data_IF_023240408753
#
_entry.id   IF_023240408753
#
_cell.length_a   1.000
_cell.length_b   1.000
_cell.length_c   1.000
_cell.angle_alpha   90.00
_cell.angle_beta   90.00
_cell.angle_gamma   90.00
#
_symmetry.space_group_name_H-M   'P 1'
#
loop_
_entity.id
_entity.type
_entity.pdbx_description
1 polymer ?
#
# COMPACT_ATOMS: atom_id res chain seq x y z
N UNK A 1 8.30 17.57 0.92
CA UNK A 1 7.67 16.18 1.13
C UNK A 1 8.01 15.44 -0.25
N UNK A 2 7.52 16.32 -1.41
CA UNK A 2 7.64 16.16 -2.78
C UNK A 2 9.23 15.53 -2.91
N UNK A 3 9.75 16.22 -3.46
CA UNK A 3 11.17 16.02 -3.65
C UNK A 3 11.57 14.57 -2.67
N UNK A 4 11.47 14.72 -1.65
CA UNK A 4 11.87 13.05 -1.07
C UNK A 4 10.60 12.17 -1.17
N UNK A 5 9.56 12.17 -1.58
CA UNK A 5 8.82 11.12 -2.38
C UNK A 5 9.47 10.97 -3.74
N UNK A 6 9.69 11.99 -4.43
CA UNK A 6 9.52 11.61 -6.16
C UNK A 6 11.41 11.13 -6.19
N UNK A 7 12.05 11.64 -5.50
CA UNK A 7 13.98 11.27 -5.49
C UNK A 7 14.22 10.46 -4.54
N UNK A 8 14.07 10.36 -3.51
CA UNK A 8 14.92 9.86 -2.56
C UNK A 8 14.50 8.80 -1.93
N UNK A 9 12.91 8.25 -1.84
CA UNK A 9 12.03 7.14 -1.13
C UNK A 9 12.29 6.18 -2.57
N UNK A 10 12.47 6.51 -3.79
CA UNK A 10 12.72 5.25 -4.66
C UNK A 10 14.05 4.65 -4.47
N UNK A 11 15.34 5.52 -4.64
CA UNK A 11 16.64 5.18 -3.93
C UNK A 11 16.53 4.57 -2.75
N UNK A 12 15.66 4.29 -1.68
CA UNK A 12 15.09 3.77 -0.50
C UNK A 12 15.11 2.45 -0.71
N UNK A 13 13.94 2.44 -1.55
CA UNK A 13 12.78 0.85 -1.84
C UNK A 13 13.96 0.51 -3.24
N UNK A 14 14.89 0.80 -3.86
CA UNK A 14 15.40 0.47 -4.67
C UNK A 14 16.98 -0.29 -4.30
N UNK A 15 17.56 0.24 -3.62
CA UNK A 15 18.68 -0.59 -2.94
C UNK A 15 18.37 -1.51 -2.39
N UNK A 16 17.26 -2.05 -1.64
CA UNK A 16 17.22 -3.46 -0.84
C UNK A 16 16.63 -4.70 -2.11
N UNK A 17 15.81 -3.75 -3.00
CA UNK A 17 14.95 -4.42 -3.62
C UNK A 17 16.05 -5.30 -4.84
N UNK A 18 17.17 -4.47 -5.69
CA UNK A 18 18.47 -4.48 -6.06
C UNK A 18 19.05 -5.71 -5.11
N UNK A 19 19.46 -5.39 -4.22
CA UNK A 19 20.46 -6.06 -3.43
C UNK A 19 19.91 -7.65 -3.28
N UNK A 20 18.42 -7.65 -3.15
CA UNK A 20 17.64 -9.25 -2.84
C UNK A 20 17.89 -9.26 -4.46
N UNK A 21 16.94 -8.79 -5.47
CA UNK A 21 17.25 -9.70 -6.68
C UNK A 21 18.86 -10.26 -7.23
N UNK A 22 20.25 -9.96 -6.54
CA UNK A 22 21.12 -10.63 -6.29
C UNK A 22 21.59 -11.94 -6.18
N UNK A 23 20.56 -12.26 -4.74
CA UNK A 23 20.67 -13.39 -4.35
C UNK A 23 20.12 -14.72 -5.52
N UNK A 24 19.77 -14.07 -6.58
CA UNK A 24 18.94 -15.43 -7.31
C UNK A 24 18.29 -16.65 -6.80
N UNK A 25 17.31 -16.08 -5.77
CA UNK A 25 16.36 -17.17 -5.32
C UNK A 25 15.77 -18.42 -5.88
N UNK A 26 15.37 -17.74 -7.34
CA UNK A 26 14.93 -18.80 -8.60
C UNK A 26 16.02 -19.85 -8.56
N UNK A 27 17.33 -19.96 -9.00
CA UNK A 27 18.48 -21.10 -8.83
C UNK A 27 18.35 -21.91 -7.71
N UNK A 28 17.93 -21.66 -6.72
CA UNK A 28 17.30 -22.73 -5.85
C UNK A 28 16.31 -23.73 -6.63
N UNK A 29 16.57 -25.16 -6.40
CA UNK A 29 15.89 -26.20 -6.37
C UNK A 29 14.04 -26.22 -5.84
N UNK A 30 14.23 -25.76 -4.57
CA UNK A 30 12.88 -25.63 -3.94
C UNK A 30 12.21 -24.44 -4.15
N UNK A 31 12.67 -23.38 -4.97
CA UNK A 31 11.53 -22.02 -5.58
C UNK A 31 11.79 -22.59 -7.23
N UNK A 32 12.36 -23.41 -7.82
CA UNK A 32 12.14 -23.06 -9.16
C UNK A 32 10.84 -23.95 -9.33
N UNK A 33 10.45 -23.01 -10.75
CA UNK A 33 8.87 -23.82 -11.05
C UNK A 33 8.23 -22.87 -10.24
N UNK A 34 8.20 -22.17 -9.25
CA UNK A 34 7.22 -21.42 -8.29
C UNK A 34 7.29 -19.63 -8.16
N UNK A 35 5.97 -19.21 -7.93
CA UNK A 35 6.01 -17.45 -8.09
C UNK A 35 6.82 -17.32 -7.19
N UNK A 36 7.78 -16.13 -7.35
CA UNK A 36 9.00 -15.69 -6.47
C UNK A 36 8.60 -14.38 -6.55
N UNK A 37 7.91 -13.51 -4.84
CA UNK A 37 7.40 -12.70 -4.55
C UNK A 37 8.76 -11.63 -3.58
N UNK A 38 9.06 -11.04 -3.88
CA UNK A 38 9.80 -9.84 -2.58
C UNK A 38 8.81 -9.21 -1.47
N UNK A 39 8.92 -9.25 -0.23
CA UNK A 39 8.14 -8.47 0.76
C UNK A 39 8.96 -7.15 1.28
N UNK A 40 8.57 -5.70 0.80
CA UNK A 40 8.90 -4.55 1.44
C UNK A 40 7.79 -3.94 2.25
N UNK A 41 8.43 -3.05 2.66
CA UNK A 41 8.05 -1.80 3.85
C UNK A 41 8.90 -1.24 4.40
N UNK A 42 8.24 0.03 4.26
CA UNK A 42 9.07 1.27 4.88
C UNK A 42 9.07 1.48 6.80
N UNK A 43 10.56 1.24 7.32
CA UNK A 43 10.41 1.79 8.11
C UNK A 43 11.78 2.42 8.69
N UNK A 44 11.72 3.79 7.37
CA UNK A 44 12.58 4.92 7.77
C UNK A 44 12.73 5.78 8.48
N UNK A 45 10.95 6.46 8.50
CA UNK A 45 10.97 7.43 9.72
C UNK A 45 9.56 6.73 10.85
N UNK A 46 9.20 7.52 11.37
CA UNK A 46 7.91 7.18 12.06
C UNK A 46 6.55 7.88 11.29
N UNK A 47 6.12 6.85 11.07
CA UNK A 47 4.66 6.93 9.86
C UNK A 47 4.85 7.06 8.87
N UNK A 48 6.07 6.53 8.01
CA UNK A 48 6.79 6.19 6.88
C UNK A 48 5.64 6.17 5.92
N UNK A 49 5.25 4.55 6.02
CA UNK A 49 4.20 3.69 5.57
C UNK A 49 3.00 4.32 5.11
N UNK A 50 2.39 5.67 5.40
CA UNK A 50 1.44 6.65 5.19
C UNK A 50 1.44 7.05 3.86
N UNK A 51 2.63 7.52 3.61
CA UNK A 51 2.84 8.38 2.51
C UNK A 51 3.88 7.98 1.44
N UNK A 52 4.80 6.96 1.49
CA UNK A 52 5.74 6.40 0.83
C UNK A 52 5.45 5.48 -0.42
N UNK A 53 4.00 4.69 -0.14
CA UNK A 53 3.55 3.70 -1.33
C UNK A 53 4.21 4.41 -2.63
N UNK A 54 3.41 5.69 -2.87
CA UNK A 54 3.62 6.33 -4.23
C UNK A 54 5.12 6.22 -5.05
N UNK A 55 5.94 6.33 -3.98
CA UNK A 55 7.48 6.42 -4.33
C UNK A 55 8.07 4.90 -4.56
N UNK A 56 7.29 4.00 -4.26
CA UNK A 56 6.97 2.56 -4.85
C UNK A 56 6.75 2.15 -5.86
N UNK A 57 5.47 2.27 -5.93
CA UNK A 57 4.77 2.68 -7.09
C UNK A 57 6.03 2.65 -8.57
N UNK A 58 6.14 4.25 -8.38
CA UNK A 58 6.91 5.07 -8.93
C UNK A 58 8.14 4.53 -9.52
N UNK A 59 8.90 3.37 -8.70
CA UNK A 59 10.16 3.18 -8.74
C UNK A 59 10.43 1.86 -9.28
N UNK A 60 9.09 0.70 -9.13
CA UNK A 60 9.01 -0.35 -9.63
C UNK A 60 7.97 -0.29 -11.11
N UNK A 61 7.10 0.26 -11.28
CA UNK A 61 7.19 0.20 -12.95
C UNK A 61 8.27 1.55 -13.61
N UNK A 62 8.29 2.76 -12.83
CA UNK A 62 9.19 3.71 -13.93
C UNK A 62 7.86 4.64 -14.52
N UNK A 63 7.59 4.77 -14.19
CA UNK A 63 6.33 5.50 -14.59
C UNK A 63 5.86 7.19 -12.99
N UNK A 64 5.76 8.23 -13.54
CA UNK A 64 5.09 8.77 -12.64
C UNK A 64 3.64 9.74 -14.18
N UNK A 65 2.15 9.47 -12.47
CA UNK A 65 1.49 9.85 -13.15
C UNK A 65 1.05 11.47 -13.30
N UNK A 66 1.34 12.59 -13.83
CA UNK A 66 1.34 14.07 -13.76
C UNK A 66 -0.41 14.06 -13.96
N UNK A 67 -1.32 14.83 -13.30
CA UNK A 67 -2.10 15.78 -13.53
C UNK A 67 -2.10 16.60 -14.76
N UNK A 68 -2.43 15.84 -16.15
CA UNK A 68 -3.07 17.04 -17.12
C UNK A 68 -4.23 17.28 -17.43
N UNK A 69 -4.78 18.72 -18.19
CA UNK A 69 -5.96 18.66 -17.89
C UNK A 69 -6.50 18.67 -19.92
N UNK A 70 -7.31 17.21 -19.82
CA UNK A 70 -8.16 17.44 -21.22
C UNK A 70 -8.74 18.72 -21.72
N UNK A 71 -8.88 18.07 -23.41
CA UNK A 71 -9.92 19.10 -24.39
C UNK A 71 -11.24 19.85 -23.46
N UNK A 72 -11.81 18.74 -22.61
CA UNK A 72 -13.12 19.40 -22.40
C UNK A 72 -12.64 19.93 -19.90
N UNK A 73 -11.83 20.20 -20.08
CA UNK A 73 -10.74 20.79 -18.66
C UNK A 73 -11.15 19.43 -17.43
N UNK A 74 -11.26 18.41 -17.82
CA UNK A 74 -11.01 17.74 -16.55
C UNK A 74 -9.48 17.02 -16.50
N UNK A 75 -9.34 16.40 -14.88
CA UNK A 75 -7.83 15.85 -15.25
C UNK A 75 -7.67 14.41 -15.58
N UNK A 76 -6.89 14.64 -16.39
CA UNK A 76 -6.31 13.10 -16.91
C UNK A 76 -5.13 13.11 -16.50
N UNK A 77 -4.84 11.62 -15.95
CA UNK A 77 -3.32 11.47 -15.72
C UNK A 77 -2.68 10.28 -16.53
N UNK A 78 -1.43 11.34 -17.30
CA UNK A 78 -0.67 10.88 -18.06
C UNK A 78 0.71 10.23 -17.95
N UNK A 79 0.75 8.65 -17.78
CA UNK A 79 1.95 8.11 -17.99
C UNK A 79 3.02 9.03 -18.15
N UNK A 80 4.35 9.44 -17.69
CA UNK A 80 5.32 10.14 -17.84
C UNK A 80 6.38 8.81 -17.29
N UNK A 81 7.41 7.85 -18.38
CA UNK A 81 8.66 7.62 -18.36
C UNK A 81 9.48 8.02 -17.43
N UNK A 82 10.25 7.38 -16.30
CA UNK A 82 11.20 8.28 -15.55
C UNK A 82 12.68 6.78 -15.59
N UNK A 83 13.39 7.74 -15.93
CA UNK A 83 15.11 6.56 -16.84
C UNK A 83 15.79 6.62 -15.35
N UNK A 84 15.80 7.38 -13.88
CA UNK A 84 16.70 7.81 -12.99
C UNK A 84 16.53 8.23 -12.20
N UNK A 85 16.60 8.01 -10.87
CA UNK A 85 16.02 8.55 -9.51
C UNK A 85 17.50 9.21 -8.88
N UNK A 86 17.64 10.53 -8.62
CA UNK A 86 18.99 11.20 -8.14
C UNK A 86 18.70 11.93 -6.89
N UNK A 87 19.54 11.53 -5.77
CA UNK A 87 19.36 12.09 -4.47
C UNK A 87 20.96 12.77 -4.30
N UNK A 88 21.12 13.76 -3.96
CA UNK A 88 23.03 13.90 -3.92
C UNK A 88 23.41 13.39 -5.40
N UNK A 89 24.66 12.82 -4.57
CA UNK A 89 25.78 11.79 -5.52
C UNK A 89 25.39 10.36 -6.44
N UNK A 90 24.18 10.25 -5.77
CA UNK A 90 23.62 8.96 -5.43
C UNK A 90 22.31 8.68 -7.10
N UNK A 91 22.72 8.49 -7.75
CA UNK A 91 21.84 7.84 -8.92
C UNK A 91 21.70 6.37 -8.95
N UNK A 92 19.94 5.86 -9.03
CA UNK A 92 19.74 4.45 -9.30
C UNK A 92 18.86 4.51 -10.84
N UNK A 93 18.79 3.80 -11.65
CA UNK A 93 17.60 3.31 -12.75
C UNK A 93 16.21 3.35 -12.26
N UNK A 94 15.15 3.76 -12.55
CA UNK A 94 14.02 3.55 -12.50
C UNK A 94 13.46 2.54 -13.14
N UNK A 95 12.05 1.80 -12.27
CA UNK A 95 11.75 0.93 -13.03
C UNK A 95 12.53 -0.54 -12.91
N UNK A 96 11.74 -0.74 -11.68
CA UNK A 96 12.64 -2.54 -10.68
C UNK A 96 12.65 -3.48 -12.29
N UNK A 97 10.91 -3.56 -12.32
CA UNK A 97 10.25 -4.57 -13.27
C UNK A 97 11.55 -4.60 -14.92
N UNK A 98 11.99 -3.55 -15.45
CA UNK A 98 12.63 -3.15 -16.09
C UNK A 98 13.69 -3.59 -15.91
N UNK A 99 15.19 -3.97 -14.69
CA UNK A 99 16.34 -4.67 -14.25
C UNK A 99 16.13 -5.65 -15.42
N UNK A 100 17.29 -5.86 -15.53
CA UNK A 100 17.77 -7.99 -15.75
C UNK A 100 17.67 -8.35 -14.98
N UNK A 101 17.38 -9.65 -15.30
CA UNK A 101 17.24 -10.93 -14.12
C UNK A 101 15.51 -10.48 -13.63
N UNK A 102 14.68 -9.36 -13.43
CA UNK A 102 13.81 -8.92 -12.42
C UNK A 102 12.83 -10.01 -13.41
N UNK A 103 12.29 -10.30 -14.51
CA UNK A 103 11.45 -11.43 -14.93
C UNK A 103 11.40 -12.72 -14.25
N UNK A 104 12.74 -12.81 -13.33
CA UNK A 104 12.53 -13.95 -12.07
C UNK A 104 11.74 -13.62 -11.10
N UNK A 105 11.44 -12.55 -10.68
CA UNK A 105 10.42 -12.11 -9.72
C UNK A 105 9.06 -11.88 -10.17
N UNK A 106 7.83 -12.69 -9.94
CA UNK A 106 6.38 -12.17 -9.77
C UNK A 106 6.06 -11.28 -9.53
N UNK A 107 5.86 -10.93 -8.70
CA UNK A 107 5.83 -9.36 -7.94
C UNK A 107 6.66 -8.90 -6.94
N UNK A 108 5.93 -7.82 -6.46
CA UNK A 108 6.60 -7.17 -4.95
C UNK A 108 5.26 -6.60 -4.17
N UNK A 109 5.10 -7.32 -3.08
CA UNK A 109 4.45 -6.82 -2.03
C UNK A 109 4.33 -5.82 -0.97
N UNK A 110 3.52 -4.89 -0.53
CA UNK A 110 4.01 -3.92 0.44
C UNK A 110 2.66 -3.91 1.34
N UNK A 111 2.58 -3.40 2.09
CA UNK A 111 1.63 -3.12 3.17
C UNK A 111 1.91 -1.31 3.91
N UNK A 112 1.00 -0.97 3.94
CA UNK A 112 0.61 0.17 4.50
C UNK A 112 0.35 0.17 6.04
N UNK A 113 -0.36 -1.06 6.32
CA UNK A 113 -0.63 -1.64 7.87
C UNK A 113 0.34 -2.06 8.40
N UNK A 114 1.14 -2.26 8.17
CA UNK A 114 2.40 -3.63 8.67
C UNK A 114 2.66 -3.11 9.79
N UNK A 115 1.79 -2.33 10.68
CA UNK A 115 2.48 -2.06 12.12
C UNK A 115 1.90 -2.34 13.42
N UNK A 116 2.50 -1.99 14.82
CA UNK A 116 2.22 -2.70 16.02
C UNK A 116 0.55 -1.90 16.49
N UNK A 117 0.05 -1.06 15.50
CA UNK A 117 -1.14 -0.69 16.10
C UNK A 117 -2.45 -1.39 15.16
N UNK A 118 -1.61 -2.15 13.91
CA UNK A 118 -2.62 -3.13 12.94
C UNK A 118 -2.37 -4.47 13.98
N UNK A 119 -1.61 -4.76 14.50
CA UNK A 119 -1.10 -6.20 15.77
C UNK A 119 -2.48 -5.60 16.80
N UNK A 120 -2.21 -4.71 17.40
CA UNK A 120 -3.49 -4.69 18.59
C UNK A 120 -4.33 -4.45 18.16
N UNK A 121 -5.32 -4.00 17.38
CA UNK A 121 -6.62 -3.81 16.72
C UNK A 121 -6.99 -5.13 16.40
N UNK A 122 -5.54 -6.03 15.90
CA UNK A 122 -6.39 -7.69 16.00
C UNK A 122 -6.03 -8.57 16.80
N UNK A 123 -5.73 -7.65 18.45
CA UNK A 123 -5.76 -8.48 19.81
C UNK A 123 -7.04 -8.24 20.18
N UNK A 124 -7.79 -7.33 19.83
CA UNK A 124 -9.22 -6.76 20.47
C UNK A 124 -9.91 -7.94 19.67
N UNK A 125 -9.91 -7.52 18.28
CA UNK A 125 -11.19 -8.21 17.53
C UNK A 125 -11.05 -9.96 17.47
N UNK A 126 -9.57 -10.25 18.43
CA UNK A 126 -9.35 -11.92 19.02
C UNK A 126 -9.78 -12.20 20.35
N UNK A 127 -10.43 -10.74 20.97
CA UNK A 127 -10.86 -11.41 21.91
C UNK A 127 -9.63 -11.22 23.28
N UNK A 128 -9.08 -10.24 22.71
CA UNK A 128 -7.32 -10.40 24.11
C UNK A 128 -8.03 -8.85 24.38
N UNK A 129 -8.66 -7.88 24.36
CA UNK A 129 -8.74 -7.22 25.01
C UNK A 129 -9.21 -7.20 26.32
N UNK A 130 -8.72 -6.66 27.65
CA UNK A 130 -9.14 -6.12 28.89
C UNK A 130 -10.23 -5.28 29.32
N UNK A 131 -10.73 -4.77 28.01
CA UNK A 131 -11.98 -3.81 28.19
C UNK A 131 -11.19 -2.28 28.65
N UNK A 132 -9.97 -2.16 28.65
CA UNK A 132 -9.83 -0.67 29.10
C UNK A 132 -8.98 -0.13 28.29
N UNK A 133 -8.80 -0.37 26.83
CA UNK A 133 -8.01 0.09 25.99
C UNK A 133 -9.42 0.20 24.89
N UNK A 134 -9.22 1.57 24.72
CA UNK A 134 -10.06 2.11 22.86
C UNK A 134 -9.34 2.52 21.99
N UNK A 135 -9.59 1.96 20.78
CA UNK A 135 -8.54 2.17 19.63
C UNK A 135 -9.97 2.99 18.34
N UNK A 136 -9.14 4.25 18.18
CA UNK A 136 -9.77 5.00 16.98
C UNK A 136 -9.08 4.59 15.62
N UNK A 137 -9.23 4.49 14.70
CA UNK A 137 -8.40 3.86 13.56
C UNK A 137 -9.09 5.15 12.52
N UNK A 138 -8.04 5.93 11.98
CA UNK A 138 -8.70 7.07 10.74
C UNK A 138 -7.56 7.11 9.78
N UNK A 139 -8.05 6.91 8.67
CA UNK A 139 -7.44 6.80 7.08
C UNK A 139 -8.01 7.40 6.17
N UNK A 140 -7.56 7.04 5.21
CA UNK A 140 -7.98 7.11 3.65
C UNK A 140 -8.72 5.66 2.90
N UNK A 141 -9.54 6.42 1.69
CA UNK A 141 -9.56 5.02 0.92
C UNK A 141 -9.82 5.86 -0.48
N UNK A 142 -9.56 4.91 -1.52
CA UNK A 142 -9.81 5.30 -2.65
C UNK A 142 -11.10 6.19 -3.45
N UNK A 143 -11.59 6.89 -3.56
CA UNK A 143 -13.10 6.97 -3.44
C UNK A 143 -13.59 6.61 -5.26
N UNK A 144 -14.92 5.73 -5.46
CA UNK A 144 -14.85 4.93 -6.25
C UNK A 144 -15.38 6.06 -7.37
N UNK A 145 -16.32 7.13 -6.44
CA UNK A 145 -16.89 8.41 -7.67
C UNK A 145 -16.15 8.60 -8.59
N UNK A 146 -16.10 8.75 -9.87
CA UNK A 146 -15.20 9.28 -10.85
C UNK A 146 -14.94 10.34 -10.80
N UNK A 147 -16.09 11.18 -10.57
CA UNK A 147 -15.49 12.69 -10.12
C UNK A 147 -14.61 13.14 -8.85
N UNK A 148 -14.14 12.36 -8.10
CA UNK A 148 -13.34 12.13 -6.83
C UNK A 148 -11.96 12.68 -7.26
N UNK A 149 -11.79 13.78 -6.74
CA UNK A 149 -10.29 14.45 -6.86
C UNK A 149 -9.59 14.26 -5.59
N UNK A 150 -10.22 13.31 -4.64
CA UNK A 150 -9.17 13.55 -2.90
C UNK A 150 -9.57 11.76 -2.64
N UNK A 151 -8.94 11.23 -1.90
CA UNK A 151 -9.76 10.08 -1.38
C UNK A 151 -10.83 10.16 0.13
N UNK A 152 -11.73 9.26 0.06
CA UNK A 152 -12.83 9.35 1.10
C UNK A 152 -11.86 8.54 2.14
N UNK A 153 -12.46 9.66 3.10
CA UNK A 153 -11.76 9.53 4.68
C UNK A 153 -12.85 8.54 5.44
N UNK A 154 -12.25 7.86 6.38
CA UNK A 154 -12.74 7.39 7.48
C UNK A 154 -12.20 7.37 8.19
N UNK A 155 -13.35 6.90 9.44
CA UNK A 155 -13.12 6.75 11.10
C UNK A 155 -13.72 5.88 11.40
N UNK A 156 -12.72 4.73 12.55
CA UNK A 156 -13.67 3.11 12.65
C UNK A 156 -13.16 2.98 14.28
N UNK A 157 -14.43 3.50 14.43
CA UNK A 157 -13.84 2.64 16.28
C UNK A 157 -13.99 1.48 16.12
N UNK A 158 -12.41 0.38 16.63
CA UNK A 158 -12.13 -0.69 16.91
C UNK A 158 -13.34 -1.74 17.60
N UNK A 159 -13.35 -1.19 18.84
CA UNK A 159 -14.39 -1.43 20.08
C UNK A 159 -15.88 -1.61 19.59
N UNK A 160 -16.01 -0.78 18.65
CA UNK A 160 -17.47 -1.33 18.35
C UNK A 160 -18.30 -2.38 17.60
N UNK A 161 -19.12 -2.59 17.99
CA UNK A 161 -19.82 -3.93 17.41
C UNK A 161 -20.19 -3.54 16.03
N UNK A 162 -19.72 -4.80 14.78
CA UNK A 162 -19.35 -4.56 13.63
C UNK A 162 -18.58 -4.01 13.05
N UNK A 163 -17.35 -3.89 13.63
CA UNK A 163 -15.83 -3.57 13.07
C UNK A 163 -15.19 -5.13 12.66
N UNK A 164 -14.70 -4.86 12.10
CA UNK A 164 -13.94 -6.31 11.02
C UNK A 164 -13.05 -5.42 10.45
N UNK A 165 -11.60 -6.53 10.50
CA UNK A 165 -10.16 -6.27 9.82
C UNK A 165 -10.30 -7.80 9.70
N UNK A 166 -9.23 -7.93 8.43
CA UNK A 166 -8.73 -9.15 8.70
C UNK A 166 -6.76 -8.98 8.10
N UNK A 167 -5.90 -9.57 8.23
CA UNK A 167 -4.49 -9.56 8.01
C UNK A 167 -3.71 -9.29 7.11
N UNK A 168 -4.93 -9.72 6.02
CA UNK A 168 -4.74 -9.61 4.15
C UNK A 168 -4.79 -7.69 4.14
N UNK A 169 -5.89 -7.00 4.66
CA UNK A 169 -6.45 -5.94 4.72
C UNK A 169 -5.51 -4.55 4.80
N UNK A 170 -5.22 -4.01 3.46
CA UNK A 170 -4.17 -3.05 3.01
C UNK A 170 -2.51 -3.54 2.63
N UNK A 171 -3.27 -4.91 2.33
CA UNK A 171 -1.95 -5.71 1.44
C UNK A 171 -2.08 -5.08 -0.04
N UNK A 172 -0.85 -4.78 -1.00
CA UNK A 172 -0.59 -4.22 -1.93
C UNK A 172 0.22 -5.48 -2.67
N UNK A 173 -0.08 -5.74 -3.91
CA UNK A 173 0.55 -6.92 -4.89
C UNK A 173 0.78 -6.12 -6.16
N UNK A 174 2.14 -5.78 -6.58
CA UNK A 174 2.30 -4.94 -7.66
C UNK A 174 3.20 -6.09 -8.74
N UNK A 175 2.02 -6.35 -9.72
CA UNK A 175 2.85 -7.18 -10.58
C UNK A 175 3.80 -7.34 -11.57
N UNK A 176 5.11 -7.82 -11.71
CA UNK A 176 5.57 -8.08 -12.49
C UNK A 176 5.30 -8.27 -14.18
N UNK A 177 5.11 -7.47 -15.17
CA UNK A 177 4.55 -7.58 -16.84
C UNK A 177 5.10 -8.50 -17.04
N UNK A 178 6.74 -8.45 -16.81
CA UNK A 178 7.45 -9.36 -17.62
C UNK A 178 8.15 -10.55 -16.77
N UNK A 179 7.33 -11.19 -15.69
CA UNK A 179 7.41 -12.06 -14.62
C UNK A 179 7.52 -13.62 -15.98
N UNK A 180 8.53 -14.18 -15.64
CA UNK A 180 8.53 -15.57 -16.48
C UNK A 180 7.27 -16.84 -15.88
N UNK A 181 7.45 -16.79 -14.25
CA UNK A 181 6.13 -16.92 -13.52
C UNK A 181 5.57 -16.68 -13.33
N UNK A 182 4.64 -15.76 -13.91
CA UNK A 182 3.41 -14.76 -13.13
C UNK A 182 2.51 -15.67 -11.83
N UNK A 183 2.27 -13.96 -10.78
CA UNK A 183 1.98 -14.59 -9.75
C UNK A 183 0.24 -14.14 -9.40
N UNK A 184 -0.81 -15.94 -9.69
CA UNK A 184 -2.12 -15.59 -10.13
C UNK A 184 -2.61 -14.68 -8.74
N UNK A 185 -3.71 -14.32 -8.86
CA UNK A 185 -4.45 -12.37 -7.78
C UNK A 185 -4.92 -13.96 -6.95
N UNK A 186 -5.69 -14.41 -7.63
CA UNK A 186 -6.63 -15.60 -6.54
C UNK A 186 -5.58 -16.29 -5.18
N UNK A 187 -4.20 -16.08 -5.04
CA UNK A 187 -3.45 -16.57 -4.04
C UNK A 187 -3.39 -15.32 -3.30
N UNK A 188 -3.68 -14.64 -3.63
CA UNK A 188 -3.82 -13.50 -2.30
C UNK A 188 -4.76 -13.00 -2.07
N UNK A 189 -6.10 -13.41 -1.84
CA UNK A 189 -7.01 -12.66 -2.03
C UNK A 189 -7.16 -11.57 -1.12
N UNK A 190 -7.97 -10.38 -1.02
CA UNK A 190 -8.18 -9.66 -0.41
C UNK A 190 -7.06 -8.27 -0.40
N UNK A 191 -6.56 -8.78 -1.13
CA UNK A 191 -5.15 -7.79 -1.15
C UNK A 191 -5.47 -6.89 -2.42
N UNK A 192 -4.71 -5.45 -2.10
CA UNK A 192 -5.08 -4.97 -4.13
C UNK A 192 -3.97 -5.50 -5.12
N UNK A 193 -4.72 -5.78 -5.90
CA UNK A 193 -3.37 -5.85 -7.16
C UNK A 193 -3.42 -4.72 -8.16
N UNK A 194 -2.16 -4.33 -8.34
CA UNK A 194 -2.09 -3.54 -9.20
C UNK A 194 -1.07 -4.26 -10.34
N UNK A 195 -1.59 -3.53 -11.87
CA UNK A 195 -0.56 -3.97 -13.10
C UNK A 195 -0.52 -2.72 -13.74
N UNK A 196 0.55 -2.65 -13.74
CA UNK A 196 1.12 -1.30 -14.92
C UNK A 196 1.85 -2.03 -16.59
N UNK A 197 1.16 -1.71 -17.42
CA UNK A 197 1.75 -2.48 -18.82
C UNK A 197 2.75 -1.37 -19.46
N UNK A 198 3.75 -1.75 -20.61
CA UNK A 198 5.17 -1.25 -21.26
C UNK A 198 4.63 0.22 -21.78
N UNK A 199 3.30 0.72 -21.62
CA UNK A 199 2.91 2.25 -22.05
C UNK A 199 2.55 3.13 -21.12
N UNK A 200 2.75 2.52 -19.62
CA UNK A 200 1.93 2.97 -18.19
C UNK A 200 0.81 3.23 -18.53
N UNK A 201 0.42 2.14 -18.76
CA UNK A 201 -2.03 1.55 -18.45
C UNK A 201 -1.93 0.81 -17.24
N UNK A 202 -2.27 2.20 -15.79
CA UNK A 202 -2.11 1.39 -14.78
C UNK A 202 -3.39 0.78 -14.36
N UNK A 203 -3.47 -0.18 -13.99
CA UNK A 203 -5.21 -1.37 -13.67
C UNK A 203 -5.17 -1.46 -11.99
N UNK A 204 -6.26 -1.59 -11.31
CA UNK A 204 -5.90 -2.00 -9.93
C UNK A 204 -7.65 -2.68 -10.12
N UNK A 205 -7.41 -3.91 -9.37
CA UNK A 205 -8.19 -4.66 -8.75
C UNK A 205 -8.04 -4.65 -7.14
N UNK A 206 -8.97 -4.20 -6.62
CA UNK A 206 -8.96 -4.26 -4.56
C UNK A 206 -10.51 -4.23 -4.48
N UNK A 207 -10.34 -5.15 -2.98
CA UNK A 207 -11.72 -4.65 -2.09
C UNK A 207 -11.69 -3.33 -2.18
N UNK A 208 -13.86 -3.44 -1.93
CA UNK A 208 -14.07 -2.14 -1.63
C UNK A 208 -13.81 -1.25 -0.22
N UNK A 209 -13.11 -1.80 0.69
CA UNK A 209 -12.55 -1.30 1.68
C UNK A 209 -11.16 -1.72 1.58
N UNK A 210 -10.34 -0.86 1.17
CA UNK A 210 -8.83 -0.99 0.95
C UNK A 210 -8.11 -0.20 1.68
N UNK A 211 -7.75 0.13 2.44
CA UNK A 211 -6.99 1.85 2.94
C UNK A 211 -5.83 2.26 2.25
N UNK A 212 -5.73 3.07 1.81
CA UNK A 212 -4.38 3.81 1.34
C UNK A 212 -3.54 4.05 2.66
N UNK A 213 -3.98 4.71 3.47
CA UNK A 213 -3.33 5.07 4.66
C UNK A 213 -4.08 4.80 6.03
N UNK A 214 -3.66 4.52 7.16
CA UNK A 214 -4.62 5.21 8.39
C UNK A 214 -3.43 4.99 9.48
N UNK A 215 -3.93 5.48 10.40
CA UNK A 215 -3.36 5.62 12.26
C UNK A 215 -4.36 5.10 12.48
N UNK A 216 -3.60 4.39 14.16
CA UNK A 216 -4.55 4.81 15.02
C UNK A 216 -4.42 5.66 16.67
N UNK A 217 -5.40 5.83 17.27
CA UNK A 217 -5.28 6.81 18.15
C UNK A 217 -5.82 5.32 19.28
N UNK A 218 -4.46 5.00 20.79
CA UNK A 218 -4.70 4.20 21.30
C UNK A 218 -5.15 4.91 22.84
N UNK A 219 -6.29 4.66 23.25
CA UNK A 219 -6.54 4.79 24.70
C UNK A 219 -6.82 3.87 25.44
N UNK A 220 -5.78 4.31 26.80
CA UNK A 220 -5.86 3.74 27.76
C UNK A 220 -6.59 4.06 28.88
N UNK A 221 -6.87 3.10 29.91
CA UNK A 221 -7.88 3.12 31.02
C UNK A 221 -9.49 4.34 30.77
N UNK A 222 -9.51 3.45 29.75
CA UNK A 222 -11.02 3.77 28.89
C UNK A 222 -11.68 2.49 29.65
N UNK A 223 -13.00 2.75 30.68
CA UNK A 223 -13.75 1.67 30.42
C UNK A 223 -14.83 1.13 29.44
N UNK A 224 -14.26 0.82 28.15
CA UNK A 224 -15.09 0.81 26.97
C UNK A 224 -16.87 0.45 26.78
N UNK A 225 -17.31 -0.64 27.64
CA UNK A 225 -18.65 -1.19 27.50
C UNK A 225 -18.92 0.02 28.07
N UNK A 226 -18.84 1.35 29.20
CA UNK A 226 -19.05 2.31 29.60
C UNK A 226 -19.26 3.74 28.74
N UNK A 227 -18.02 3.53 27.68
CA UNK A 227 -17.79 4.37 26.57
C UNK A 227 -18.43 4.44 25.33
N UNK A 228 -19.23 3.47 24.87
CA UNK A 228 -20.13 2.45 24.09
C UNK A 228 -21.18 2.17 24.63
N UNK A 229 -21.85 2.53 25.89
CA UNK A 229 -23.18 2.28 26.24
C UNK A 229 -24.00 2.61 25.08
N UNK A 230 -23.57 3.93 24.76
CA UNK A 230 -24.77 4.89 24.36
C UNK A 230 -25.00 4.89 22.70
N UNK A 231 -23.65 4.27 22.32
CA UNK A 231 -23.51 4.00 21.08
C UNK A 231 -24.04 3.48 20.12
N UNK A 232 -25.08 4.10 19.31
CA UNK A 232 -25.94 3.33 18.04
C UNK A 232 -25.18 3.53 16.96
N UNK A 233 -24.30 3.87 16.60
CA UNK A 233 -23.97 4.40 14.97
C UNK A 233 -23.10 2.92 14.48
N UNK A 234 -22.88 2.93 13.11
CA UNK A 234 -21.48 2.28 12.33
C UNK A 234 -20.55 2.49 12.96
N UNK A 235 -20.29 1.15 13.02
CA UNK A 235 -18.19 0.85 14.01
C UNK A 235 -17.86 1.82 12.49
N UNK A 236 -17.86 1.88 11.63
CA UNK A 236 -16.84 2.50 10.48
C UNK A 236 -18.35 4.16 10.24
N UNK A 237 -17.39 5.51 9.88
CA UNK A 237 -18.05 6.34 9.31
C UNK A 237 -17.08 6.83 8.21
N UNK A 238 -18.27 6.91 7.05
CA UNK A 238 -16.90 8.00 6.07
C UNK A 238 -17.33 9.30 5.71
N UNK A 239 -16.52 10.11 5.18
CA UNK A 239 -16.86 11.42 5.35
C UNK A 239 -15.95 12.14 3.65
N UNK A 240 -15.45 13.04 3.46
CA UNK A 240 -15.09 13.91 2.37
C UNK A 240 -14.28 14.78 2.91
N UNK A 241 -13.32 15.02 1.74
CA UNK A 241 -12.68 16.41 2.45
C UNK A 241 -12.99 17.66 1.81
N UNK A 242 -13.39 18.90 2.30
CA UNK A 242 -14.07 19.95 1.95
C UNK A 242 -13.11 20.70 1.40
#
# INVERSE_FOLDING_TARGET
MEAYLRDYMPIKFGSPLFSKLRNKYWDKKQIAGMPLVFAIADFSSPGSMIHTRPALERYLYGYSFDAVRDEQGRTVAEPVKIIEHRWGDKVIPSGFFNIPESENISAIISTTAGTISKFNRMGILAGFDAGDVLMIRTGTLVDIDPEATSPLLFEAIVNAKGYHESWVEGLNVYHNPRAIIPLAEHIIPGAAHHHCDAEGNWTTTAPRFHPLASSTKILGGVNVAKALADFEGSAIRFGRIN
#
